data_IF_712346883018
#
_entry.id   IF_712346883018
#
_cell.length_a   1.000
_cell.length_b   1.000
_cell.length_c   1.000
_cell.angle_alpha   90.00
_cell.angle_beta   90.00
_cell.angle_gamma   90.00
#
_symmetry.space_group_name_H-M   'P 1'
#
loop_
_entity.id
_entity.type
_entity.pdbx_description
1 polymer ?
#
# COMPACT_ATOMS: atom_id res chain seq x y z
N UNK A 1 -62.42 24.56 -40.00
CA UNK A 1 -62.04 24.42 -40.82
C UNK A 1 -60.95 23.73 -41.39
N UNK A 2 -61.26 22.46 -41.80
CA UNK A 2 -61.14 21.65 -42.91
C UNK A 2 -59.46 21.17 -43.03
N UNK A 3 -59.10 20.21 -42.82
CA UNK A 3 -59.42 19.19 -43.99
C UNK A 3 -57.50 18.80 -44.49
N UNK A 4 -57.19 18.09 -44.23
CA UNK A 4 -56.94 16.43 -44.95
C UNK A 4 -55.27 15.81 -44.53
N UNK A 5 -55.20 14.92 -44.06
CA UNK A 5 -55.54 13.81 -44.47
C UNK A 5 -54.05 13.41 -45.64
N UNK A 6 -53.22 13.14 -45.16
CA UNK A 6 -52.41 11.52 -46.62
C UNK A 6 -52.26 10.42 -45.59
N UNK A 7 -52.35 9.48 -45.72
CA UNK A 7 -51.33 8.37 -45.74
C UNK A 7 -50.14 7.75 -46.28
N UNK A 8 -49.55 7.35 -45.22
CA UNK A 8 -48.05 6.92 -46.10
C UNK A 8 -47.65 5.86 -45.78
N UNK A 9 -48.49 4.59 -45.80
CA UNK A 9 -47.64 3.35 -45.10
C UNK A 9 -46.49 2.83 -46.03
N UNK A 10 -45.16 2.84 -45.59
CA UNK A 10 -44.52 1.73 -46.14
C UNK A 10 -43.65 1.28 -45.12
N UNK A 11 -44.29 -0.34 -45.24
CA UNK A 11 -43.54 -1.44 -44.74
C UNK A 11 -41.98 -2.02 -44.75
N UNK A 12 -41.24 -1.78 -43.82
CA UNK A 12 -39.79 -2.44 -44.40
C UNK A 12 -38.79 -2.46 -42.93
N UNK A 13 -38.74 -4.14 -42.86
CA UNK A 13 -38.03 -4.58 -41.94
C UNK A 13 -37.59 -4.77 -40.34
N UNK A 14 -38.14 -5.73 -39.54
CA UNK A 14 -37.60 -6.49 -38.62
C UNK A 14 -35.94 -6.70 -38.59
N UNK A 15 -35.17 -5.60 -37.60
CA UNK A 15 -34.07 -5.76 -37.21
C UNK A 15 -34.37 -6.02 -35.78
N UNK A 16 -33.71 -7.58 -35.89
CA UNK A 16 -33.92 -7.79 -34.13
C UNK A 16 -32.69 -7.84 -33.57
N UNK A 17 -32.80 -6.46 -32.73
CA UNK A 17 -31.67 -6.53 -31.96
C UNK A 17 -31.23 -7.70 -31.17
N UNK A 18 -30.51 -8.10 -30.71
CA UNK A 18 -30.43 -8.68 -29.99
C UNK A 18 -29.28 -7.85 -28.55
N UNK A 19 -29.73 -7.50 -27.54
CA UNK A 19 -29.56 -6.82 -26.46
C UNK A 19 -28.76 -8.24 -25.64
N UNK A 20 -27.67 -8.37 -26.23
CA UNK A 20 -26.55 -8.34 -25.15
C UNK A 20 -26.41 -7.72 -24.25
N UNK A 21 -26.94 -8.01 -22.70
CA UNK A 21 -26.77 -7.82 -22.01
C UNK A 21 -25.59 -7.35 -21.01
N UNK A 22 -24.63 -7.01 -21.54
CA UNK A 22 -23.46 -7.09 -20.59
C UNK A 22 -23.85 -6.74 -19.21
N UNK A 23 -23.62 -7.12 -18.30
CA UNK A 23 -24.02 -7.49 -17.00
C UNK A 23 -22.50 -6.50 -16.93
N UNK A 24 -22.29 -4.86 -16.74
CA UNK A 24 -21.55 -4.16 -16.08
C UNK A 24 -21.74 -4.53 -14.63
N UNK A 25 -20.76 -5.99 -14.46
CA UNK A 25 -20.36 -5.95 -12.69
C UNK A 25 -19.57 -4.80 -12.83
N UNK A 26 -20.31 -4.23 -11.56
CA UNK A 26 -19.37 -3.10 -11.03
C UNK A 26 -18.21 -3.55 -10.00
N UNK A 27 -17.12 -3.31 -10.78
CA UNK A 27 -15.87 -3.73 -10.38
C UNK A 27 -15.70 -2.41 -9.65
N UNK A 28 -16.34 -2.19 -8.57
CA UNK A 28 -15.91 -1.32 -7.21
C UNK A 28 -14.53 -2.29 -6.35
N UNK A 29 -13.31 -2.65 -7.63
CA UNK A 29 -12.09 -3.87 -7.15
C UNK A 29 -11.39 -2.03 -6.35
N UNK A 30 -11.47 -2.42 -5.17
CA UNK A 30 -10.21 -2.41 -4.44
C UNK A 30 -8.82 -1.72 -5.58
N UNK A 31 -8.72 -0.97 -6.23
CA UNK A 31 -7.64 -0.60 -6.55
C UNK A 31 -6.52 -0.84 -5.60
N UNK A 32 -6.27 -1.86 -5.46
CA UNK A 32 -4.51 -2.50 -4.97
C UNK A 32 -3.46 -1.48 -5.76
N UNK A 33 -3.58 -0.18 -5.52
CA UNK A 33 -2.43 0.91 -5.66
C UNK A 33 -0.52 -0.07 -5.20
N UNK A 34 -0.58 -0.57 -5.68
CA UNK A 34 0.82 -1.85 -6.19
C UNK A 34 1.63 -0.37 -5.08
N UNK A 35 2.16 -1.14 -3.93
CA UNK A 35 3.01 -0.49 -2.84
C UNK A 35 4.43 -0.81 -3.84
N UNK A 36 4.55 -0.49 -5.44
CA UNK A 36 5.79 -0.10 -5.62
C UNK A 36 7.08 -0.21 -5.45
N UNK A 37 7.45 -1.12 -4.25
CA UNK A 37 8.83 -1.98 -3.91
C UNK A 37 9.04 -2.66 -5.18
N UNK A 38 9.92 -2.28 -6.13
CA UNK A 38 10.38 -3.18 -6.87
C UNK A 38 11.44 -3.98 -6.69
N UNK A 39 10.90 -5.24 -6.41
CA UNK A 39 12.25 -6.10 -6.22
C UNK A 39 13.11 -5.94 -7.38
N UNK A 40 14.47 -5.96 -7.34
CA UNK A 40 15.62 -5.82 -8.57
C UNK A 40 15.53 -6.52 -8.72
N UNK A 41 15.41 -6.82 -11.01
CA UNK A 41 15.89 -7.34 -11.59
C UNK A 41 17.54 -7.33 -11.74
N UNK A 42 17.91 -8.80 -11.50
CA UNK A 42 19.72 -8.94 -11.74
C UNK A 42 20.60 -8.22 -12.70
N UNK A 43 21.14 -7.12 -11.94
CA UNK A 43 22.10 -6.50 -13.15
C UNK A 43 21.87 -5.03 -12.38
N UNK A 44 21.27 -4.07 -11.71
CA UNK A 44 21.25 -3.46 -11.55
C UNK A 44 22.42 -2.75 -10.54
N UNK A 45 22.78 -1.67 -10.70
CA UNK A 45 24.14 -1.25 -9.88
C UNK A 45 23.55 -1.43 -8.25
N UNK A 46 24.66 -2.24 -7.45
CA UNK A 46 24.40 -2.71 -5.96
C UNK A 46 24.51 -1.35 -5.66
N UNK A 47 23.15 -0.41 -4.64
CA UNK A 47 23.27 0.36 -4.16
C UNK A 47 23.79 0.30 -2.45
N UNK A 48 24.26 1.46 -2.35
CA UNK A 48 25.09 1.22 -1.28
C UNK A 48 24.83 1.16 -0.26
N UNK A 49 24.53 0.19 0.97
CA UNK A 49 24.11 0.22 2.20
C UNK A 49 23.73 1.24 2.90
N UNK A 50 23.06 1.12 3.70
CA UNK A 50 22.69 2.33 4.82
C UNK A 50 23.00 2.16 6.03
N UNK A 51 23.21 3.19 6.79
CA UNK A 51 24.07 2.86 7.96
C UNK A 51 24.91 2.12 8.58
N UNK A 52 24.95 2.02 9.84
CA UNK A 52 26.07 1.02 10.20
C UNK A 52 25.77 -0.22 10.17
N UNK A 53 26.61 -0.83 10.40
CA UNK A 53 25.92 -2.45 10.39
C UNK A 53 24.90 -2.92 11.68
N UNK A 54 24.22 -3.84 11.18
CA UNK A 54 23.15 -4.32 12.01
C UNK A 54 23.48 -5.32 12.67
N UNK A 55 23.72 -6.18 13.71
CA UNK A 55 23.83 -7.26 14.15
C UNK A 55 22.40 -8.23 14.90
N UNK A 56 21.70 -7.17 15.53
CA UNK A 56 20.70 -7.34 16.08
C UNK A 56 19.04 -7.64 15.25
N UNK A 57 18.16 -8.13 15.71
CA UNK A 57 16.69 -7.94 15.50
C UNK A 57 16.37 -6.41 16.02
N UNK A 58 16.87 -5.63 17.03
CA UNK A 58 15.89 -4.80 17.61
C UNK A 58 17.10 -3.45 16.84
N UNK A 59 18.32 -3.49 17.08
CA UNK A 59 19.04 -3.19 15.83
C UNK A 59 18.47 -2.63 14.58
N UNK A 60 18.04 -3.75 13.71
CA UNK A 60 17.21 -4.09 12.53
C UNK A 60 15.92 -3.12 12.65
N UNK A 61 14.95 -3.41 13.70
CA UNK A 61 13.40 -2.37 13.97
C UNK A 61 13.84 -0.71 13.82
N UNK A 62 14.93 -0.37 14.95
CA UNK A 62 15.07 0.79 15.02
C UNK A 62 16.03 1.02 14.03
N UNK A 63 16.12 0.67 13.09
CA UNK A 63 16.95 1.24 11.90
C UNK A 63 15.95 1.42 10.99
N UNK A 64 15.08 0.68 10.59
CA UNK A 64 13.17 0.73 9.87
C UNK A 64 12.73 2.23 10.66
N UNK A 65 12.56 2.34 12.10
CA UNK A 65 11.59 3.00 12.85
C UNK A 65 12.69 4.61 12.59
N UNK A 66 13.59 4.56 12.52
CA UNK A 66 14.74 5.76 11.98
C UNK A 66 14.06 6.62 10.50
N UNK A 67 14.16 5.85 9.98
CA UNK A 67 13.91 6.05 8.80
C UNK A 67 12.17 6.59 7.92
N UNK A 68 11.21 6.59 9.33
CA UNK A 68 9.69 6.26 9.15
C UNK A 68 9.24 8.38 9.18
N UNK A 69 9.19 8.53 8.21
CA UNK A 69 8.88 10.05 7.80
C UNK A 69 7.29 10.18 7.86
N UNK A 70 6.40 10.27 8.78
CA UNK A 70 4.56 10.83 8.73
C UNK A 70 4.44 11.50 8.08
N UNK A 71 3.28 11.75 7.38
CA UNK A 71 2.85 12.09 6.31
C UNK A 71 2.33 13.76 6.88
N UNK A 72 2.42 15.36 6.39
CA UNK A 72 2.57 16.11 7.06
C UNK A 72 1.00 16.21 7.69
N UNK A 73 0.54 16.92 8.86
CA UNK A 73 -0.55 17.54 9.28
C UNK A 73 -1.73 18.00 7.93
N UNK A 74 -0.90 18.88 7.13
CA UNK A 74 -1.38 19.52 5.88
C UNK A 74 -1.98 18.49 5.14
N UNK A 75 -1.30 16.99 4.95
CA UNK A 75 -1.81 16.19 4.02
C UNK A 75 -2.93 14.74 5.10
N UNK A 76 -2.75 14.27 6.15
CA UNK A 76 -3.16 13.51 6.36
C UNK A 76 -3.23 13.64 7.90
N UNK A 77 -4.48 13.42 9.02
CA UNK A 77 -4.34 13.61 10.51
C UNK A 77 -3.21 12.46 10.61
N UNK A 78 -2.88 13.21 11.94
CA UNK A 78 -1.64 12.40 12.77
C UNK A 78 -1.96 11.13 13.94
N UNK A 79 -3.21 10.41 13.24
CA UNK A 79 -3.83 9.63 14.76
C UNK A 79 -4.23 8.59 13.53
N UNK A 80 -3.76 8.17 12.23
CA UNK A 80 -3.32 7.11 11.95
C UNK A 80 -2.28 6.35 11.99
N UNK A 81 -2.80 5.35 12.14
CA UNK A 81 -2.00 3.96 11.84
C UNK A 81 -1.64 2.84 10.83
N UNK A 82 -1.04 2.33 10.54
CA UNK A 82 -0.99 1.38 9.21
C UNK A 82 0.18 0.34 9.81
N UNK A 83 0.39 -0.46 9.46
CA UNK A 83 1.04 -1.90 9.36
C UNK A 83 0.98 -2.19 8.02
N UNK A 84 2.10 -2.78 7.92
CA UNK A 84 2.61 -3.43 6.58
C UNK A 84 3.34 -4.43 6.73
N UNK A 85 2.95 -5.82 6.02
CA UNK A 85 3.81 -7.18 6.06
C UNK A 85 4.51 -7.29 5.13
N UNK A 86 6.16 -7.72 5.28
CA UNK A 86 6.96 -7.60 4.18
C UNK A 86 8.13 -8.20 4.68
N UNK A 87 9.26 -8.83 3.52
CA UNK A 87 9.92 -9.54 3.72
C UNK A 87 11.77 -9.42 3.26
N UNK A 88 12.84 -9.41 3.90
CA UNK A 88 13.96 -9.19 3.39
C UNK A 88 15.16 -10.05 2.92
N UNK A 89 15.96 -9.35 1.84
CA UNK A 89 16.32 -10.39 1.31
C UNK A 89 17.54 -10.94 2.26
N UNK A 90 19.15 -11.73 2.09
CA UNK A 90 20.27 -11.19 3.09
C UNK A 90 20.50 -10.46 3.01
N UNK A 91 21.01 -9.59 1.44
CA UNK A 91 21.71 -8.64 1.92
C UNK A 91 21.10 -6.82 2.04
N UNK A 92 19.39 -7.15 2.67
CA UNK A 92 18.85 -5.92 3.10
C UNK A 92 18.09 -5.06 2.27
N UNK A 93 18.14 -5.82 1.35
CA UNK A 93 16.90 -5.57 0.30
C UNK A 93 15.56 -6.16 0.80
N UNK A 94 14.11 -5.11 -0.06
CA UNK A 94 12.83 -5.48 0.78
C UNK A 94 12.88 -6.81 -0.52
N UNK A 95 12.13 -7.85 -0.13
CA UNK A 95 11.93 -9.37 -0.66
C UNK A 95 10.11 -9.00 -1.29
N UNK A 96 9.99 -9.34 -2.62
CA UNK A 96 8.51 -9.46 -2.91
C UNK A 96 8.02 -8.11 -2.61
N UNK A 97 6.92 -7.84 -2.57
CA UNK A 97 5.73 -7.33 -2.47
C UNK A 97 5.09 -6.90 -0.85
N UNK A 98 5.08 -5.82 -0.31
CA UNK A 98 5.03 -5.15 1.13
C UNK A 98 3.36 -5.30 0.59
N UNK A 99 2.44 -5.91 2.12
CA UNK A 99 1.03 -6.36 2.08
C UNK A 99 0.69 -4.90 3.34
N UNK A 100 -0.42 -5.00 3.08
CA UNK A 100 -0.81 -3.70 3.91
C UNK A 100 -2.10 -4.86 5.00
N UNK A 101 -1.53 -4.60 6.54
CA UNK A 101 -2.32 -5.57 7.20
C UNK A 101 -3.47 -5.02 7.71
N UNK A 102 -2.88 -3.58 8.23
CA UNK A 102 -4.14 -2.81 8.81
C UNK A 102 -3.84 -1.30 8.53
N UNK A 103 -4.83 -1.02 8.69
CA UNK A 103 -4.80 0.46 8.89
C UNK A 103 -5.93 1.30 10.23
N UNK A 104 -6.32 2.83 10.27
CA UNK A 104 -7.05 2.83 11.23
C UNK A 104 -8.13 2.98 10.88
N UNK A 105 -9.38 2.47 11.01
CA UNK A 105 -10.54 2.56 11.02
C UNK A 105 -10.92 3.88 10.21
N UNK A 106 -12.08 4.30 9.35
CA UNK A 106 -12.58 5.61 9.12
C UNK A 106 -11.35 6.39 8.36
N UNK A 107 -10.07 5.77 8.27
CA UNK A 107 -9.52 6.56 7.13
C UNK A 107 -9.92 6.69 5.32
N UNK A 108 -9.72 8.21 4.94
CA UNK A 108 -10.44 8.25 3.49
C UNK A 108 -9.17 7.44 2.94
N UNK A 109 -9.85 7.39 1.40
CA UNK A 109 -8.55 6.72 0.72
C UNK A 109 -7.07 7.82 0.16
N UNK A 110 -7.79 9.12 0.65
CA UNK A 110 -7.01 9.82 0.29
C UNK A 110 -5.67 10.01 1.15
N UNK A 111 -6.34 10.16 2.46
CA UNK A 111 -5.26 9.58 4.00
C UNK A 111 -4.40 8.28 3.67
N UNK A 112 -5.43 7.12 3.36
CA UNK A 112 -4.77 6.54 3.23
C UNK A 112 -3.77 5.61 1.78
N UNK A 113 -3.57 6.61 1.22
CA UNK A 113 -2.78 6.87 -0.04
C UNK A 113 -1.29 7.73 0.60
N UNK A 114 -1.52 8.59 1.51
CA UNK A 114 -0.68 9.43 1.86
C UNK A 114 0.33 7.99 2.37
N UNK A 115 -0.85 7.35 3.66
CA UNK A 115 0.46 6.76 4.46
C UNK A 115 1.08 5.69 3.78
N UNK A 116 0.35 4.91 2.96
CA UNK A 116 1.10 4.38 1.86
C UNK A 116 2.34 4.53 1.09
N UNK A 117 2.10 5.78 0.84
CA UNK A 117 3.28 6.42 0.19
C UNK A 117 4.20 6.82 1.25
N UNK A 118 3.98 7.13 2.32
CA UNK A 118 5.17 7.66 2.97
C UNK A 118 5.69 6.10 4.04
N UNK A 119 5.18 5.07 3.59
CA UNK A 119 5.93 3.72 3.99
C UNK A 119 6.83 3.06 2.76
N UNK A 120 6.16 3.30 1.82
CA UNK A 120 7.20 3.30 0.47
C UNK A 120 8.45 3.94 0.71
N UNK A 121 8.10 5.24 0.81
CA UNK A 121 9.36 6.42 0.96
C UNK A 121 10.30 5.50 1.76
N UNK A 122 9.70 5.44 3.53
CA UNK A 122 10.86 4.64 3.82
C UNK A 122 11.60 3.90 3.94
N UNK A 123 10.82 2.85 3.10
CA UNK A 123 11.59 1.38 2.62
C UNK A 123 12.44 2.36 1.59
N UNK A 124 12.31 2.57 0.23
CA UNK A 124 13.04 3.28 -0.32
C UNK A 124 14.41 3.74 0.13
N UNK A 125 14.30 4.92 1.14
CA UNK A 125 15.79 5.55 1.76
C UNK A 125 15.83 4.54 2.80
N UNK A 126 15.60 3.71 3.41
CA UNK A 126 16.49 2.81 4.27
C UNK A 126 17.12 2.05 3.79
N UNK A 127 16.95 1.16 2.66
CA UNK A 127 17.11 -0.21 1.95
C UNK A 127 17.71 0.19 0.75
N UNK A 128 19.07 -0.92 0.98
CA UNK A 128 19.50 -1.96 1.19
C UNK A 128 19.94 -1.92 2.45
N UNK A 129 19.49 -2.49 3.51
CA UNK A 129 19.88 -2.15 5.22
C UNK A 129 21.16 -2.89 5.01
N UNK A 130 22.44 -2.26 6.18
CA UNK A 130 23.66 -2.85 6.38
C UNK A 130 23.56 -3.59 7.27
N UNK A 131 23.12 -4.63 6.57
CA UNK A 131 23.35 -6.46 7.61
C UNK A 131 24.09 -6.79 7.70
N UNK A 132 24.60 -7.62 9.06
CA UNK A 132 25.49 -8.48 8.89
C UNK A 132 25.13 -9.95 8.55
N UNK A 133 26.13 -10.52 8.05
CA UNK A 133 26.30 -11.91 7.88
C UNK A 133 25.46 -12.74 8.31
N UNK A 134 25.48 -12.71 9.77
CA UNK A 134 24.56 -13.56 10.72
C UNK A 134 23.28 -13.41 11.31
N UNK A 135 23.16 -11.64 10.81
CA UNK A 135 21.92 -11.52 10.73
C UNK A 135 20.80 -11.46 9.58
N UNK A 136 21.80 -10.99 8.60
CA UNK A 136 21.08 -11.39 7.22
C UNK A 136 20.48 -13.12 6.65
N UNK A 137 21.29 -13.74 7.27
CA UNK A 137 20.93 -14.94 7.49
C UNK A 137 19.68 -15.49 8.21
N UNK A 138 19.47 -14.74 9.41
CA UNK A 138 18.26 -14.84 10.00
C UNK A 138 16.96 -14.25 9.48
N UNK A 139 16.92 -13.56 8.77
CA UNK A 139 16.16 -12.28 8.44
C UNK A 139 15.72 -12.49 7.58
N UNK A 140 16.50 -13.54 6.13
CA UNK A 140 16.18 -13.78 4.78
C UNK A 140 15.14 -14.63 4.58
N UNK A 141 13.51 -13.70 3.63
CA UNK A 141 12.61 -14.65 3.41
C UNK A 141 11.79 -14.63 4.71
N UNK A 142 11.75 -14.16 5.63
CA UNK A 142 11.10 -14.23 6.69
C UNK A 142 10.07 -12.83 7.02
N UNK A 143 8.59 -13.37 6.84
CA UNK A 143 8.25 -12.13 7.22
C UNK A 143 8.46 -11.36 8.33
N UNK A 144 8.04 -9.76 8.41
CA UNK A 144 7.97 -9.22 9.51
C UNK A 144 6.54 -8.05 9.53
N UNK A 145 6.13 -8.05 10.26
CA UNK A 145 5.23 -6.73 10.74
C UNK A 145 5.66 -5.22 10.88
N UNK A 146 5.87 -4.53 10.66
CA UNK A 146 5.75 -2.87 10.73
C UNK A 146 5.12 -2.12 11.08
N UNK A 147 4.27 -1.59 12.01
CA UNK A 147 3.36 -0.58 11.97
C UNK A 147 4.22 0.68 12.36
N UNK A 148 3.41 1.71 12.06
CA UNK A 148 3.67 3.36 11.21
C UNK A 148 2.84 3.64 11.94
N UNK A 149 3.22 4.94 12.43
CA UNK A 149 2.45 6.07 12.76
C UNK A 149 3.03 7.80 13.44
N UNK A 150 2.12 8.78 13.69
CA UNK A 150 2.94 9.67 14.19
C UNK A 150 2.99 9.31 15.87
N UNK A 151 3.53 10.07 16.52
CA UNK A 151 3.54 9.59 18.12
C UNK A 151 2.05 9.54 18.87
N UNK A 152 1.33 10.66 18.08
CA UNK A 152 -0.16 11.05 18.49
C UNK A 152 -0.85 9.49 18.33
N UNK A 153 -1.07 9.09 17.45
CA UNK A 153 -1.12 7.59 17.01
C UNK A 153 -0.70 6.39 17.83
N UNK A 154 0.46 6.61 18.09
CA UNK A 154 0.94 5.37 19.07
C UNK A 154 0.41 5.36 20.51
N UNK A 155 0.13 6.38 21.04
CA UNK A 155 -0.27 7.25 22.34
C UNK A 155 -2.17 7.26 22.66
N UNK A 156 -2.43 6.46 21.57
CA UNK A 156 -3.59 6.77 21.41
C UNK A 156 -3.78 5.07 21.65
N UNK A 157 -2.89 4.17 20.70
CA UNK A 157 -3.41 2.89 20.52
C UNK A 157 -2.89 1.97 22.10
N UNK A 158 -1.56 2.76 22.63
CA UNK A 158 -1.12 2.29 24.38
C UNK A 158 -2.77 2.91 24.96
N UNK A 159 -3.19 3.63 25.23
CA UNK A 159 -4.19 4.10 25.82
C UNK A 159 -5.21 2.95 26.07
N UNK A 160 -6.21 2.49 24.57
CA UNK A 160 -6.92 1.51 24.46
C UNK A 160 -6.19 0.29 25.02
N UNK A 161 -5.37 0.14 24.77
CA UNK A 161 -4.43 -1.04 25.21
C UNK A 161 -4.59 -1.61 26.75
N UNK A 162 -4.42 -0.44 27.27
CA UNK A 162 -4.71 -0.46 28.91
C UNK A 162 -5.96 -0.20 29.50
N UNK A 163 -7.14 0.63 28.72
CA UNK A 163 -8.29 0.33 29.17
C UNK A 163 -9.24 -0.56 28.72
N UNK A 164 -8.62 -2.15 28.17
CA UNK A 164 -9.66 -3.32 27.66
C UNK A 164 -8.68 -4.39 28.90
N UNK A 165 -7.35 -4.10 29.79
CA UNK A 165 -6.98 -4.94 30.80
C UNK A 165 -8.05 -4.78 32.43
#
# INVERSE_FOLDING_TARGET
>A
MSVLMRSGLLIGVLAAAVMDGAAEADSSRHQVVPLLVQAKPDGTPERKKSGPELKTLDQFGHAIAACWKSPSPAVAPQDIMITVKLSFTRDGEVFGRPTLTYITPGTTPEHELAYRKAVADTFLRCTPLNLSKGLGNVIAGRPFSFTFGSEKGRNRAQRLDLSLS
#
